data_IF_310107686373
#
_entry.id   IF_310107686373
#
_cell.length_a   1.000
_cell.length_b   1.000
_cell.length_c   1.000
_cell.angle_alpha   90.00
_cell.angle_beta   90.00
_cell.angle_gamma   90.00
#
_symmetry.space_group_name_H-M   'P 1'
#
loop_
_entity.id
_entity.type
_entity.pdbx_description
1 polymer ?
#
# COMPACT_ATOMS: atom_id res chain seq x y z
N UNK A 1 4.73 -31.26 -9.65
CA UNK A 1 5.62 -30.58 -8.82
C UNK A 1 6.10 -29.25 -8.82
N UNK A 2 6.71 -28.86 -7.84
CA UNK A 2 7.16 -27.39 -8.00
C UNK A 2 8.25 -27.33 -9.22
N UNK A 3 8.34 -26.50 -10.08
CA UNK A 3 9.38 -26.38 -10.89
C UNK A 3 10.13 -25.12 -10.36
N UNK A 4 11.57 -25.53 -9.72
CA UNK A 4 12.54 -24.68 -9.28
C UNK A 4 12.49 -25.08 -7.26
N UNK A 5 13.68 -24.44 -6.88
CA UNK A 5 14.08 -24.58 -5.64
C UNK A 5 13.13 -23.84 -4.61
N UNK A 6 12.72 -24.82 -3.42
CA UNK A 6 11.94 -23.98 -2.77
C UNK A 6 12.79 -23.09 -1.79
N UNK A 7 12.11 -21.39 -1.56
CA UNK A 7 13.03 -20.00 -1.07
C UNK A 7 12.41 -19.74 0.21
N UNK A 8 11.07 -20.44 0.48
CA UNK A 8 10.43 -20.37 1.72
C UNK A 8 8.99 -21.28 1.74
N UNK A 9 9.05 -21.82 2.63
CA UNK A 9 8.40 -23.02 3.46
C UNK A 9 8.08 -22.81 4.74
N UNK A 10 6.48 -22.64 5.24
CA UNK A 10 5.83 -22.17 6.56
C UNK A 10 4.79 -22.47 6.80
N UNK A 11 4.39 -22.92 8.09
CA UNK A 11 2.52 -23.09 8.06
C UNK A 11 2.30 -21.44 8.73
N UNK A 12 0.93 -21.60 8.13
CA UNK A 12 0.12 -20.34 8.18
C UNK A 12 -1.71 -20.87 8.38
N UNK A 13 -2.07 -19.61 9.08
CA UNK A 13 -3.83 -20.15 8.42
C UNK A 13 -3.73 -19.20 7.13
N UNK A 14 -4.66 -19.92 6.44
CA UNK A 14 -4.91 -19.15 4.85
C UNK A 14 -6.39 -19.27 4.47
N UNK A 15 -6.48 -17.75 4.37
CA UNK A 15 -8.02 -17.57 3.41
C UNK A 15 -7.89 -17.44 2.18
N UNK A 16 -8.55 -17.90 1.34
CA UNK A 16 -8.40 -17.73 -0.24
C UNK A 16 -10.43 -17.45 -0.34
N UNK A 17 -10.22 -15.64 -1.88
CA UNK A 17 -11.35 -15.06 -1.71
C UNK A 17 -12.55 -15.85 -2.42
N UNK A 18 -12.54 -17.38 -2.49
CA UNK A 18 -13.75 -17.54 -2.75
C UNK A 18 -14.99 -18.40 -1.81
N UNK A 19 -16.39 -18.04 -2.04
CA UNK A 19 -17.42 -18.15 -1.47
C UNK A 19 -17.17 -17.64 0.18
N UNK A 20 -18.14 -17.60 0.69
CA UNK A 20 -18.31 -17.06 2.12
C UNK A 20 -18.57 -18.66 3.16
N UNK A 21 -18.07 -19.87 2.33
CA UNK A 21 -17.78 -21.41 2.94
C UNK A 21 -16.44 -21.64 3.01
N UNK A 22 -15.30 -20.65 2.29
CA UNK A 22 -14.23 -21.41 2.67
C UNK A 22 -13.28 -20.88 3.97
N UNK A 23 -13.79 -21.06 5.04
CA UNK A 23 -13.53 -20.45 6.17
C UNK A 23 -11.63 -20.32 6.20
N UNK A 24 -10.88 -19.47 6.84
CA UNK A 24 -9.56 -19.78 7.17
C UNK A 24 -8.98 -21.00 7.29
N UNK A 25 -8.07 -22.03 6.65
CA UNK A 25 -7.73 -23.45 6.66
C UNK A 25 -6.51 -23.23 7.49
N UNK A 26 -6.30 -23.94 8.27
CA UNK A 26 -4.56 -24.12 8.95
C UNK A 26 -4.11 -25.32 7.60
N UNK A 27 -2.33 -24.44 7.28
CA UNK A 27 -2.28 -25.35 6.01
C UNK A 27 -0.81 -24.80 6.13
N UNK A 28 -0.33 -24.70 5.26
CA UNK A 28 1.12 -25.12 4.29
C UNK A 28 1.52 -24.05 3.30
N UNK A 29 2.29 -22.97 3.52
CA UNK A 29 2.84 -21.80 2.31
C UNK A 29 4.04 -22.36 1.84
N UNK A 30 4.48 -22.52 0.44
CA UNK A 30 5.83 -22.95 -0.10
C UNK A 30 5.81 -21.74 -1.19
N UNK A 31 6.93 -21.02 -1.36
CA UNK A 31 7.61 -20.46 -2.83
C UNK A 31 8.80 -20.89 -3.02
N UNK A 32 8.52 -20.61 -4.57
CA UNK A 32 9.60 -21.25 -5.50
C UNK A 32 9.65 -19.56 -6.19
N UNK A 33 10.43 -19.10 -7.22
CA UNK A 33 11.08 -18.29 -7.63
C UNK A 33 9.81 -17.30 -8.22
N UNK A 34 8.89 -18.59 -9.04
CA UNK A 34 8.06 -18.12 -10.14
C UNK A 34 6.46 -18.13 -9.61
N UNK A 35 6.47 -19.21 -8.46
CA UNK A 35 5.06 -19.79 -8.04
C UNK A 35 4.88 -19.51 -6.63
N UNK A 36 3.96 -19.47 -5.80
CA UNK A 36 3.48 -19.76 -4.37
C UNK A 36 2.70 -20.50 -3.97
N UNK A 37 2.67 -21.78 -3.42
CA UNK A 37 1.80 -22.69 -3.44
C UNK A 37 1.22 -23.12 -1.57
N UNK A 38 -0.02 -23.16 -1.52
CA UNK A 38 -0.55 -23.29 -1.05
C UNK A 38 -1.81 -24.71 -0.38
N UNK A 39 -1.41 -24.94 0.81
CA UNK A 39 -1.91 -26.41 1.02
C UNK A 39 -3.08 -26.45 2.51
N UNK A 40 -4.09 -26.18 2.37
CA UNK A 40 -4.84 -26.08 3.43
C UNK A 40 -6.35 -26.91 2.92
N UNK A 41 -6.83 -28.19 4.33
CA UNK A 41 -7.76 -28.38 4.36
C UNK A 41 -8.24 -29.33 2.89
N UNK A 42 -7.00 -29.82 2.66
CA UNK A 42 -7.05 -31.21 1.30
C UNK A 42 -6.66 -30.54 0.00
N UNK A 43 -7.04 -29.11 0.04
CA UNK A 43 -7.10 -28.37 -1.24
C UNK A 43 -5.55 -27.78 -1.13
N UNK A 44 -5.16 -27.73 -2.51
CA UNK A 44 -3.91 -27.48 -2.55
C UNK A 44 -4.17 -26.18 -3.98
N UNK A 45 -3.59 -24.98 -3.84
CA UNK A 45 -3.68 -23.71 -4.84
C UNK A 45 -2.73 -23.59 -5.24
N UNK A 46 -2.27 -23.12 -6.35
CA UNK A 46 -1.01 -22.40 -7.17
C UNK A 46 -1.09 -21.09 -7.60
N UNK A 47 -0.41 -19.93 -7.55
CA UNK A 47 -0.54 -19.04 -8.00
C UNK A 47 0.97 -18.57 -8.45
N UNK A 48 0.83 -18.00 -9.70
CA UNK A 48 2.01 -17.71 -10.45
C UNK A 48 2.33 -15.57 -10.02
N UNK A 49 4.07 -16.05 -9.83
CA UNK A 49 4.06 -14.46 -8.98
C UNK A 49 4.13 -13.49 -9.54
N UNK A 50 4.67 -13.29 -11.22
CA UNK A 50 3.79 -12.74 -12.19
C UNK A 50 2.30 -12.07 -12.14
N UNK A 51 1.54 -13.09 -11.90
CA UNK A 51 0.06 -12.95 -11.60
C UNK A 51 -0.61 -11.57 -10.34
N UNK A 52 0.43 -11.63 -9.37
CA UNK A 52 0.28 -11.03 -8.28
C UNK A 52 0.51 -9.25 -8.50
N UNK A 53 -0.10 -8.54 -8.39
CA UNK A 53 -0.57 -7.21 -8.21
C UNK A 53 -0.11 -6.18 -7.22
N UNK A 54 -0.64 -6.76 -6.16
CA UNK A 54 -0.47 -6.22 -5.12
C UNK A 54 -0.12 -7.04 -3.81
N UNK A 55 0.25 -6.20 -2.71
CA UNK A 55 0.85 -6.84 -1.61
C UNK A 55 0.66 -5.63 -0.10
N UNK A 56 -0.34 -6.40 0.19
CA UNK A 56 -0.85 -5.33 1.69
C UNK A 56 -0.88 -6.33 2.68
N UNK A 57 0.23 -5.65 4.20
CA UNK A 57 0.53 -6.08 5.00
C UNK A 57 -0.27 -5.42 6.41
N UNK A 58 -1.50 -6.25 7.14
CA UNK A 58 -2.18 -5.65 8.19
C UNK A 58 -1.07 -6.02 9.30
N UNK A 59 -1.06 -5.18 10.50
CA UNK A 59 -0.37 -4.82 11.46
C UNK A 59 -1.16 -4.24 12.72
N UNK A 60 -1.79 -5.50 13.64
CA UNK A 60 -2.24 -5.17 14.49
C UNK A 60 -1.29 -4.58 15.74
N UNK A 61 -1.72 -3.49 15.84
CA UNK A 61 -0.81 -2.66 16.74
C UNK A 61 -0.57 -3.33 18.65
N UNK A 62 -1.15 -4.07 18.66
CA UNK A 62 -0.50 -5.07 20.00
C UNK A 62 0.61 -5.79 19.59
N UNK A 63 1.58 -5.39 18.90
CA UNK A 63 2.44 -6.62 18.31
C UNK A 63 3.50 -6.51 19.63
N UNK A 64 3.02 -7.47 20.22
CA UNK A 64 4.43 -8.53 21.11
C UNK A 64 5.43 -9.71 19.70
N UNK A 65 6.40 -9.78 20.10
CA UNK A 65 7.56 -10.59 18.75
C UNK A 65 6.57 -11.71 18.74
N UNK A 66 5.34 -12.28 19.47
CA UNK A 66 4.42 -13.54 19.23
C UNK A 66 3.07 -13.00 18.65
N UNK A 67 3.20 -11.87 18.19
CA UNK A 67 2.37 -11.35 17.20
C UNK A 67 1.73 -12.02 15.97
N UNK A 68 0.79 -12.41 15.99
CA UNK A 68 -0.26 -13.24 14.59
C UNK A 68 -0.22 -11.70 13.56
N UNK A 69 0.11 -11.88 12.75
CA UNK A 69 -0.26 -10.53 11.47
C UNK A 69 -0.54 -11.54 10.13
N UNK A 70 -1.36 -10.70 9.35
CA UNK A 70 -1.56 -11.02 7.91
C UNK A 70 -1.09 -9.98 6.80
N UNK A 71 -0.63 -10.72 6.11
CA UNK A 71 -0.46 -10.26 4.72
C UNK A 71 -1.45 -11.18 3.58
N UNK A 72 -2.10 -10.21 2.63
CA UNK A 72 -2.91 -10.58 1.70
C UNK A 72 -2.07 -10.03 0.31
N UNK A 73 -2.26 -10.98 -0.40
CA UNK A 73 -2.35 -11.11 -2.10
C UNK A 73 -2.75 -11.14 -2.30
N UNK A 74 -2.67 -9.98 -3.62
CA UNK A 74 -4.11 -9.95 -4.84
C UNK A 74 -3.53 -10.54 -5.88
N UNK A 75 -3.92 -11.56 -6.99
CA UNK A 75 -3.42 -12.06 -7.88
C UNK A 75 -4.56 -11.91 -9.05
N UNK A 76 -4.15 -12.13 -9.93
CA UNK A 76 -5.04 -12.58 -11.13
C UNK A 76 -5.01 -14.13 -11.59
N UNK A 77 -6.16 -14.93 -11.69
CA UNK A 77 -6.84 -16.29 -11.44
C UNK A 77 -7.74 -16.85 -13.06
N UNK A 78 -7.09 -16.15 -14.10
CA UNK A 78 -7.75 -16.38 -14.67
C UNK A 78 -8.75 -15.54 -15.78
N UNK A 79 -8.24 -14.19 -15.72
CA UNK A 79 -8.96 -12.70 -15.69
C UNK A 79 -10.14 -12.26 -14.83
N UNK A 80 -9.74 -13.04 -13.27
CA UNK A 80 -10.39 -12.97 -12.31
C UNK A 80 -9.68 -12.58 -11.14
N UNK A 81 -9.92 -11.31 -10.31
CA UNK A 81 -9.07 -10.98 -9.38
C UNK A 81 -9.48 -11.64 -8.00
N UNK A 82 -8.48 -12.55 -7.34
CA UNK A 82 -8.75 -13.19 -6.34
C UNK A 82 -7.30 -12.74 -5.55
N UNK A 83 -7.98 -12.83 -4.05
CA UNK A 83 -6.93 -12.68 -2.81
C UNK A 83 -6.59 -14.07 -2.24
N UNK A 84 -5.30 -13.78 -1.76
CA UNK A 84 -4.79 -14.79 -0.14
C UNK A 84 -4.51 -13.90 0.76
N UNK A 85 -5.37 -14.79 1.82
CA UNK A 85 -4.88 -13.85 3.22
C UNK A 85 -3.63 -14.71 3.79
N UNK A 86 -2.21 -14.67 4.65
CA UNK A 86 -1.41 -15.23 5.32
C UNK A 86 -1.80 -14.96 6.24
N UNK A 87 -1.90 -15.53 7.45
CA UNK A 87 -1.48 -14.96 8.73
C UNK A 87 -0.94 -15.96 9.54
N UNK A 88 0.47 -15.83 10.12
CA UNK A 88 1.05 -16.59 10.82
C UNK A 88 2.17 -15.38 11.53
N UNK A 89 3.63 -15.40 12.42
CA UNK A 89 3.88 -14.50 12.93
C UNK A 89 4.80 -14.01 12.39
N UNK A 90 4.97 -12.90 12.67
CA UNK A 90 4.81 -11.29 12.05
C UNK A 90 6.77 -11.67 11.61
N UNK A 91 7.55 -12.28 11.98
CA UNK A 91 9.18 -12.39 11.47
C UNK A 91 8.97 -13.32 10.15
N UNK A 92 8.48 -13.94 10.21
CA UNK A 92 7.62 -15.36 8.59
C UNK A 92 7.22 -14.28 7.68
N UNK A 93 6.13 -13.79 8.30
CA UNK A 93 5.42 -12.31 7.22
C UNK A 93 6.02 -11.69 6.69
N UNK A 94 7.34 -11.09 7.55
CA UNK A 94 8.27 -10.16 6.81
C UNK A 94 9.50 -10.94 5.92
N UNK A 95 9.93 -11.62 6.56
CA UNK A 95 10.31 -12.39 5.48
C UNK A 95 9.87 -13.27 3.84
N UNK A 96 8.64 -13.75 4.36
CA UNK A 96 7.86 -14.20 2.99
C UNK A 96 7.72 -12.53 2.27
N UNK A 97 6.69 -11.53 2.82
CA UNK A 97 6.68 -10.00 2.11
C UNK A 97 7.72 -9.72 1.09
N UNK A 98 9.40 -9.62 2.22
CA UNK A 98 10.49 -8.99 1.23
C UNK A 98 10.64 -9.84 0.00
N UNK A 99 10.44 -11.37 -0.11
CA UNK A 99 10.55 -12.69 -0.89
C UNK A 99 9.33 -11.90 -2.24
N UNK A 100 8.27 -11.59 -1.59
CA UNK A 100 7.18 -11.43 -2.97
C UNK A 100 8.02 -10.33 -3.14
N UNK A 101 7.65 -9.30 -2.82
CA UNK A 101 8.55 -7.60 -3.38
C UNK A 101 9.62 -8.08 -3.87
N UNK A 102 10.39 -9.11 -3.33
CA UNK A 102 11.72 -9.03 -4.73
C UNK A 102 11.37 -9.34 -5.49
N UNK A 103 10.68 -10.46 -6.05
CA UNK A 103 10.05 -10.95 -6.93
C UNK A 103 9.54 -9.93 -8.29
N UNK A 104 8.43 -9.15 -7.14
CA UNK A 104 7.54 -8.63 -8.04
C UNK A 104 8.32 -7.09 -9.05
N UNK A 105 9.44 -6.82 -7.91
CA UNK A 105 10.24 -5.61 -8.39
C UNK A 105 11.51 -6.25 -9.12
N UNK A 106 11.94 -7.07 -8.76
CA UNK A 106 13.43 -7.25 -9.39
C UNK A 106 13.38 -7.38 -11.00
N UNK A 107 14.44 -6.37 -11.62
CA UNK A 107 14.50 -6.62 -13.13
C UNK A 107 13.52 -5.78 -13.88
N UNK A 108 12.46 -4.68 -12.83
CA UNK A 108 11.36 -3.73 -13.94
C UNK A 108 12.26 -3.00 -14.32
N UNK A 109 11.96 -2.71 -15.77
CA UNK A 109 12.46 -1.47 -16.38
C UNK A 109 11.91 -0.34 -15.90
N UNK A 110 12.72 0.78 -15.71
CA UNK A 110 12.35 1.89 -14.71
C UNK A 110 13.09 3.30 -15.20
N UNK A 111 12.81 4.14 -15.62
CA UNK A 111 13.22 5.71 -15.74
C UNK A 111 14.47 6.34 -14.55
N UNK A 112 15.05 6.79 -14.21
CA UNK A 112 16.02 7.04 -13.42
C UNK A 112 16.53 8.57 -13.45
N UNK A 113 16.59 9.32 -12.66
CA UNK A 113 17.20 11.05 -12.74
C UNK A 113 17.20 10.85 -11.06
N UNK A 114 18.85 11.47 -11.32
CA UNK A 114 19.24 12.03 -9.95
C UNK A 114 19.32 13.26 -9.69
N UNK A 115 18.78 14.31 -9.48
CA UNK A 115 19.41 15.86 -9.30
C UNK A 115 19.76 16.44 -7.74
N UNK A 116 20.19 17.46 -8.57
CA UNK A 116 20.40 18.75 -7.12
C UNK A 116 18.62 18.98 -7.16
N UNK A 117 19.10 19.24 -5.96
CA UNK A 117 17.18 20.57 -5.68
C UNK A 117 16.83 21.07 -7.01
N UNK A 118 17.39 22.20 -7.20
CA UNK A 118 17.79 23.11 -8.46
C UNK A 118 17.65 22.98 -9.83
N UNK A 119 17.83 21.75 -10.40
CA UNK A 119 18.25 21.50 -11.56
C UNK A 119 16.76 20.22 -12.34
N UNK A 120 16.49 21.29 -13.55
CA UNK A 120 15.24 20.89 -13.81
C UNK A 120 14.96 20.17 -15.34
N UNK A 121 16.48 19.76 -15.66
CA UNK A 121 16.97 18.72 -16.83
C UNK A 121 15.77 17.59 -16.92
N UNK A 122 15.50 16.81 -17.94
CA UNK A 122 15.28 15.34 -18.14
C UNK A 122 16.38 14.79 -18.21
N UNK A 123 17.02 14.34 -17.48
CA UNK A 123 17.62 13.35 -17.98
C UNK A 123 18.09 12.11 -17.54
N UNK A 124 16.82 11.57 -17.16
CA UNK A 124 16.27 9.75 -17.00
C UNK A 124 16.73 8.86 -18.25
N UNK A 125 17.43 8.46 -16.96
CA UNK A 125 18.08 6.81 -17.63
C UNK A 125 17.12 5.60 -17.81
N UNK A 126 17.44 4.85 -19.03
CA UNK A 126 16.73 3.22 -18.77
C UNK A 126 17.72 2.88 -17.56
N UNK A 127 17.49 2.01 -16.21
CA UNK A 127 17.66 0.70 -15.69
C UNK A 127 16.84 0.03 -15.23
N UNK A 128 17.64 -1.22 -14.87
CA UNK A 128 17.13 -2.38 -14.46
C UNK A 128 16.73 -1.92 -12.37
N UNK A 129 15.43 -2.43 -11.84
CA UNK A 129 15.55 -2.01 -10.65
C UNK A 129 15.69 -3.89 -9.67
N UNK A 130 16.75 -3.50 -8.79
CA UNK A 130 17.05 -4.79 -7.74
C UNK A 130 16.65 -3.92 -6.75
N UNK A 131 16.08 -5.05 -5.74
CA UNK A 131 15.74 -4.46 -4.34
C UNK A 131 16.11 -5.68 -3.39
N UNK A 132 16.42 -4.82 -2.06
CA UNK A 132 16.58 -6.23 -1.05
C UNK A 132 16.35 -5.30 0.36
N UNK A 133 16.83 -6.36 1.38
CA UNK A 133 16.45 -5.33 2.87
C UNK A 133 17.10 -4.22 3.15
N UNK A 134 18.16 -3.88 2.59
CA UNK A 134 18.75 -2.43 3.07
C UNK A 134 18.82 -1.82 1.88
N UNK A 135 19.14 -2.23 0.61
CA UNK A 135 19.59 -1.24 -0.58
C UNK A 135 18.69 -1.46 -1.74
N UNK A 136 18.29 -0.43 -2.67
CA UNK A 136 17.19 0.00 -3.36
C UNK A 136 18.83 0.16 -4.44
N UNK A 137 18.86 -0.48 -5.64
CA UNK A 137 19.76 -0.36 -6.74
C UNK A 137 18.97 -0.22 -8.21
N UNK A 138 19.46 0.72 -8.95
CA UNK A 138 19.46 1.21 -10.12
C UNK A 138 20.42 0.45 -11.47
N UNK A 139 20.56 -0.70 -12.23
CA UNK A 139 21.73 -0.94 -12.72
C UNK A 139 21.59 -0.29 -13.89
N UNK A 140 21.91 0.57 -14.57
CA UNK A 140 21.64 1.00 -16.29
C UNK A 140 21.77 0.08 -17.52
N UNK A 141 21.13 -0.04 -18.19
CA UNK A 141 21.71 -0.20 -19.47
C UNK A 141 22.69 0.10 -20.25
N UNK A 142 23.38 1.14 -19.94
CA UNK A 142 25.07 1.56 -20.81
C UNK A 142 25.86 0.52 -19.96
N UNK A 143 26.87 1.65 -20.05
CA UNK A 143 28.02 1.16 -19.50
C UNK A 143 28.38 1.94 -18.03
N UNK A 144 27.16 2.89 -17.58
CA UNK A 144 27.11 3.95 -16.63
C UNK A 144 27.31 3.24 -15.28
N UNK A 145 27.68 3.66 -14.26
CA UNK A 145 27.93 3.44 -12.68
C UNK A 145 26.40 3.48 -12.29
N UNK A 146 25.86 1.92 -11.58
CA UNK A 146 25.05 1.61 -10.88
C UNK A 146 24.85 2.67 -10.19
N UNK A 147 23.51 3.28 -9.55
CA UNK A 147 22.70 3.94 -8.53
C UNK A 147 22.60 3.40 -7.33
N UNK A 148 23.20 3.14 -6.33
CA UNK A 148 22.62 2.44 -4.98
C UNK A 148 22.19 3.55 -4.22
N UNK A 149 21.15 3.34 -3.63
CA UNK A 149 20.12 3.66 -2.57
C UNK A 149 20.39 3.15 -1.75
N UNK A 150 20.56 3.11 -0.29
CA UNK A 150 20.66 2.23 0.94
C UNK A 150 18.95 3.10 1.52
N UNK A 151 18.35 1.88 2.15
CA UNK A 151 17.11 1.99 2.60
C UNK A 151 16.63 3.35 3.81
N UNK A 152 17.80 3.29 4.77
CA UNK A 152 17.84 4.11 5.56
C UNK A 152 18.05 5.63 5.21
N UNK A 153 18.71 6.01 4.36
CA UNK A 153 18.95 7.22 3.55
C UNK A 153 17.70 7.82 2.98
N UNK A 154 17.03 6.98 2.73
CA UNK A 154 15.21 7.41 2.16
C UNK A 154 14.59 8.08 3.29
N UNK A 155 14.44 9.46 3.20
CA UNK A 155 13.96 10.49 4.46
C UNK A 155 12.71 10.46 4.41
N UNK A 156 12.23 10.81 2.79
CA UNK A 156 11.02 10.86 2.63
C UNK A 156 10.82 10.54 1.06
N UNK A 157 9.48 10.20 0.55
CA UNK A 157 8.90 10.39 -0.89
C UNK A 157 7.66 10.82 -1.34
N UNK A 158 7.87 11.43 -2.76
CA UNK A 158 6.25 11.50 -3.01
C UNK A 158 6.16 10.94 -4.58
N UNK A 159 4.51 11.05 -4.83
CA UNK A 159 4.66 10.79 -6.06
C UNK A 159 4.74 12.21 -7.34
N UNK A 160 5.27 11.40 -8.48
CA UNK A 160 5.34 12.78 -9.22
C UNK A 160 4.19 13.25 -10.39
N UNK A 161 3.52 13.84 -9.53
CA UNK A 161 2.08 14.11 -10.73
C UNK A 161 1.93 13.09 -10.96
N UNK A 162 -0.05 13.60 -11.58
CA UNK A 162 -0.89 13.02 -11.46
C UNK A 162 -0.82 11.84 -13.05
N UNK A 163 -0.22 12.32 -13.92
CA UNK A 163 -0.39 11.51 -15.00
C UNK A 163 1.13 10.51 -15.43
N UNK A 164 1.95 10.42 -14.53
CA UNK A 164 3.02 9.55 -15.04
C UNK A 164 3.62 8.85 -13.98
N UNK A 165 3.37 7.54 -14.20
CA UNK A 165 3.89 6.80 -12.98
C UNK A 165 4.93 6.66 -11.91
N UNK A 166 5.28 8.10 -11.36
CA UNK A 166 6.83 8.38 -10.93
C UNK A 166 6.86 8.55 -9.36
N UNK A 167 8.15 8.05 -8.93
CA UNK A 167 8.12 8.48 -7.16
C UNK A 167 9.31 9.27 -7.14
N UNK A 168 9.45 10.02 -6.40
CA UNK A 168 10.23 11.09 -6.00
C UNK A 168 11.15 10.90 -4.80
N UNK A 169 12.12 10.18 -4.58
CA UNK A 169 12.87 9.92 -3.32
C UNK A 169 13.63 10.69 -2.56
N UNK A 170 13.69 11.47 -2.05
CA UNK A 170 14.23 12.20 -0.88
C UNK A 170 15.20 11.62 -0.45
N UNK A 171 16.54 11.90 -0.31
CA UNK A 171 17.91 10.92 -0.02
C UNK A 171 18.80 11.65 1.16
N UNK A 172 18.73 11.20 2.24
CA UNK A 172 19.57 12.33 3.03
C UNK A 172 21.10 11.91 2.99
N UNK A 173 22.15 12.91 2.18
CA UNK A 173 23.34 13.05 2.14
C UNK A 173 24.40 14.03 2.62
N UNK A 174 25.44 13.65 3.55
CA UNK A 174 25.57 14.21 4.92
C UNK A 174 25.43 15.81 5.31
N UNK A 175 25.42 16.88 4.58
CA UNK A 175 25.18 17.69 4.45
C UNK A 175 23.90 18.39 3.24
N UNK A 176 23.34 17.61 2.78
CA UNK A 176 22.07 17.73 1.73
C UNK A 176 21.27 16.77 1.74
N UNK A 177 20.11 17.39 0.74
CA UNK A 177 19.17 16.82 0.39
C UNK A 177 19.35 16.06 -0.87
N UNK A 178 19.46 14.72 -1.24
CA UNK A 178 19.85 14.42 -2.70
C UNK A 178 18.15 13.87 -3.67
N UNK A 179 17.39 14.77 -4.24
CA UNK A 179 16.43 14.45 -5.05
C UNK A 179 16.38 12.93 -6.60
N UNK A 180 15.90 11.53 -6.43
CA UNK A 180 16.19 11.07 -6.78
C UNK A 180 14.83 10.69 -7.74
N UNK A 181 14.63 10.94 -9.18
CA UNK A 181 13.40 10.49 -9.73
C UNK A 181 13.53 9.39 -10.17
N UNK A 182 12.23 8.43 -9.99
CA UNK A 182 12.44 6.91 -10.78
C UNK A 182 10.78 7.12 -11.05
N UNK A 183 10.81 6.59 -12.56
CA UNK A 183 9.69 6.80 -13.42
C UNK A 183 9.33 5.18 -13.96
N UNK A 184 8.32 4.38 -13.35
CA UNK A 184 7.87 3.33 -13.64
C UNK A 184 7.02 3.11 -15.02
N UNK A 185 6.70 1.82 -15.29
CA UNK A 185 6.10 1.69 -17.09
C UNK A 185 4.75 1.36 -16.31
N UNK A 186 3.98 1.32 -15.37
CA UNK A 186 3.12 1.55 -14.75
C UNK A 186 2.61 1.78 -13.26
N UNK A 187 0.98 2.39 -12.94
CA UNK A 187 1.03 2.59 -11.87
C UNK A 187 0.90 1.55 -10.81
N UNK A 188 0.56 0.63 -11.49
CA UNK A 188 0.83 -1.36 -10.61
C UNK A 188 1.92 -1.18 -10.01
N UNK A 189 2.68 -0.83 -10.79
CA UNK A 189 4.45 -1.20 -10.64
C UNK A 189 5.11 -0.23 -9.34
N UNK A 190 4.54 1.10 -9.57
CA UNK A 190 4.75 2.36 -8.62
C UNK A 190 4.62 1.83 -7.39
N UNK A 191 2.89 1.46 -7.61
CA UNK A 191 2.10 1.15 -5.99
C UNK A 191 3.10 0.06 -5.22
N UNK A 192 3.41 -0.92 -5.80
CA UNK A 192 4.19 -2.07 -5.21
C UNK A 192 5.36 -1.83 -5.10
N UNK A 193 6.06 -0.75 -5.88
CA UNK A 193 6.98 -0.02 -5.33
C UNK A 193 7.00 0.71 -3.79
N UNK A 194 5.88 1.59 -3.78
CA UNK A 194 5.50 2.76 -2.69
C UNK A 194 5.33 1.53 -1.96
N UNK A 195 4.40 0.22 -1.67
CA UNK A 195 4.37 -0.96 -0.75
C UNK A 195 5.66 -1.50 0.01
N UNK A 196 6.60 -1.74 -1.06
CA UNK A 196 8.05 -1.96 -0.64
C UNK A 196 8.62 -0.80 -0.12
N UNK A 197 8.67 0.19 -0.05
CA UNK A 197 9.36 0.95 0.74
C UNK A 197 8.90 1.48 1.94
N UNK A 198 7.17 0.99 2.30
CA UNK A 198 6.70 1.08 3.18
C UNK A 198 6.51 0.30 4.24
N UNK A 199 6.66 -0.67 3.65
CA UNK A 199 7.27 -2.23 4.28
C UNK A 199 8.07 -2.39 5.82
N UNK A 200 8.56 -1.93 5.56
CA UNK A 200 10.12 -2.27 6.01
C UNK A 200 10.25 -0.40 6.63
N UNK A 201 10.12 0.18 6.05
CA UNK A 201 9.92 1.60 7.16
C UNK A 201 8.92 1.57 8.34
N UNK A 202 8.47 0.63 8.85
CA UNK A 202 7.58 -0.09 9.91
C UNK A 202 8.62 -0.30 11.33
N UNK A 203 9.90 -0.49 10.76
CA UNK A 203 10.51 -1.27 11.60
C UNK A 203 11.54 0.31 12.40
N UNK A 204 11.18 1.49 12.06
CA UNK A 204 12.23 2.48 12.34
C UNK A 204 11.56 3.59 13.87
N UNK A 205 12.01 2.83 14.81
CA UNK A 205 12.08 3.84 15.78
C UNK A 205 13.77 4.63 15.59
N UNK A 206 14.01 4.71 14.54
CA UNK A 206 15.44 5.58 13.97
C UNK A 206 15.00 6.44 12.81
N UNK A 207 13.94 6.96 12.51
CA UNK A 207 13.73 8.32 12.25
C UNK A 207 13.59 9.37 13.46
N UNK A 208 14.65 9.78 13.97
CA UNK A 208 14.49 10.65 15.12
C UNK A 208 13.46 11.91 14.66
N UNK A 209 12.64 12.40 15.56
CA UNK A 209 12.32 13.24 16.04
C UNK A 209 13.14 14.62 15.35
N UNK A 210 12.85 14.96 14.31
CA UNK A 210 13.06 16.72 13.89
C UNK A 210 12.97 16.32 11.96
N UNK A 211 11.78 16.93 11.32
CA UNK A 211 10.97 18.34 11.90
C UNK A 211 9.29 17.68 11.85
N UNK A 212 8.47 18.16 12.05
CA UNK A 212 6.88 19.12 11.70
C UNK A 212 7.28 19.28 10.31
N UNK A 213 6.05 18.30 9.70
CA UNK A 213 5.80 19.10 8.51
C UNK A 213 4.93 19.64 8.91
N UNK A 214 4.59 20.55 9.85
CA UNK A 214 3.89 21.41 10.41
C UNK A 214 2.01 21.82 9.12
N UNK A 215 2.18 21.13 8.23
CA UNK A 215 0.90 20.91 7.76
C UNK A 215 -0.26 20.41 8.15
N UNK A 216 -1.45 20.92 8.61
CA UNK A 216 -2.80 20.07 8.59
C UNK A 216 -2.69 19.10 7.62
N UNK A 217 -3.36 18.03 7.31
CA UNK A 217 -3.57 17.18 6.89
C UNK A 217 -5.59 16.84 6.79
N UNK A 218 -6.31 17.19 6.04
CA UNK A 218 -7.11 17.02 5.79
C UNK A 218 -7.82 16.02 5.04
N UNK A 219 -8.82 15.36 5.53
CA UNK A 219 -9.37 13.74 5.17
C UNK A 219 -10.64 14.22 5.06
N UNK A 220 -10.87 13.34 3.83
CA UNK A 220 -12.44 13.90 3.17
C UNK A 220 -12.93 12.29 3.73
N UNK A 221 -13.88 12.20 4.92
CA UNK A 221 -14.67 11.59 5.43
C UNK A 221 -15.72 10.74 4.70
N UNK A 222 -16.06 9.85 4.05
CA UNK A 222 -17.23 9.29 3.71
C UNK A 222 -18.05 8.53 3.84
N UNK A 223 -19.55 8.23 3.90
CA UNK A 223 -19.84 6.97 5.12
C UNK A 223 -21.40 7.82 4.41
N UNK A 224 -22.22 7.18 4.39
CA UNK A 224 -23.69 6.98 4.38
C UNK A 224 -24.82 7.20 6.01
N UNK A 225 -23.53 6.44 6.47
CA UNK A 225 -24.30 6.78 8.07
C UNK A 225 -23.74 7.59 8.96
N UNK A 226 -24.54 8.27 9.13
CA UNK A 226 -24.54 9.54 9.93
C UNK A 226 -23.62 9.23 11.36
N UNK A 227 -23.99 8.16 11.94
CA UNK A 227 -23.25 8.15 13.39
C UNK A 227 -22.30 7.68 13.08
N UNK A 228 -22.10 6.69 12.31
CA UNK A 228 -20.91 6.22 11.78
C UNK A 228 -19.90 7.16 11.69
N UNK A 229 -19.88 7.91 11.06
CA UNK A 229 -19.45 9.43 9.89
C UNK A 229 -19.32 10.21 11.46
N UNK A 230 -20.12 10.68 12.21
CA UNK A 230 -19.77 11.39 13.18
C UNK A 230 -18.88 11.01 14.06
N UNK A 231 -18.80 9.81 14.95
CA UNK A 231 -17.86 9.00 15.44
C UNK A 231 -16.95 9.31 15.24
N UNK A 232 -16.50 8.73 13.93
CA UNK A 232 -15.16 8.59 13.19
C UNK A 232 -14.31 9.98 12.98
N UNK A 233 -15.25 11.31 12.59
CA UNK A 233 -14.66 12.21 12.85
C UNK A 233 -14.25 12.92 14.22
N UNK A 234 -14.89 12.34 15.51
CA UNK A 234 -14.60 12.89 16.39
C UNK A 234 -13.54 12.51 16.94
N UNK A 235 -13.41 10.96 16.56
CA UNK A 235 -12.23 10.69 17.47
C UNK A 235 -11.01 10.50 16.90
N UNK A 236 -10.82 10.88 15.57
CA UNK A 236 -9.82 10.84 14.46
C UNK A 236 -9.29 12.37 14.99
N UNK A 237 -9.78 13.27 15.60
CA UNK A 237 -9.93 14.31 16.04
C UNK A 237 -9.05 14.48 17.27
N UNK A 238 -9.78 13.60 18.12
CA UNK A 238 -8.82 13.49 19.40
C UNK A 238 -7.81 13.05 19.51
N UNK A 239 -7.73 11.68 18.19
CA UNK A 239 -6.26 11.06 18.11
C UNK A 239 -5.30 11.98 17.85
N UNK A 240 -5.13 13.33 16.48
CA UNK A 240 -4.08 13.84 16.52
C UNK A 240 -4.94 15.15 15.85
N UNK A 241 -3.89 16.20 16.58
CA UNK A 241 -4.52 17.81 16.61
C UNK A 241 -4.48 18.41 14.89
N UNK A 242 -3.35 17.41 14.33
CA UNK A 242 -3.30 17.57 12.73
C UNK A 242 -4.14 17.13 11.55
N UNK A 243 -5.16 16.44 12.61
CA UNK A 243 -6.16 15.74 10.93
C UNK A 243 -7.28 16.46 11.34
N UNK A 244 -7.49 17.69 10.17
CA UNK A 244 -9.02 18.22 9.73
C UNK A 244 -9.66 17.08 9.16
N UNK A 245 -11.08 17.35 9.28
CA UNK A 245 -11.78 16.23 8.55
C UNK A 245 -13.05 17.15 8.31
N UNK A 246 -13.23 16.57 6.68
CA UNK A 246 -14.66 17.25 5.80
C UNK A 246 -15.47 15.98 5.16
N UNK A 247 -16.62 15.77 5.91
CA UNK A 247 -17.46 15.05 5.94
C UNK A 247 -18.02 15.13 4.42
N UNK A 248 -18.51 13.73 3.88
CA UNK A 248 -19.10 13.81 3.07
C UNK A 248 -20.38 12.40 3.16
N UNK A 249 -22.31 12.71 3.32
CA UNK A 249 -22.73 11.77 3.17
C UNK A 249 -23.06 10.46 2.01
N UNK A 250 -22.42 10.89 1.04
CA UNK A 250 -22.34 9.94 -0.52
C UNK A 250 -21.20 10.17 -0.89
N UNK A 251 -20.66 8.95 -2.21
CA UNK A 251 -19.81 8.86 -3.21
C UNK A 251 -19.62 10.32 -4.33
N UNK A 252 -21.26 10.39 -4.30
CA UNK A 252 -21.56 12.16 -4.72
C UNK A 252 -21.16 13.10 -4.39
N UNK A 253 -21.81 13.08 -2.90
CA UNK A 253 -21.30 14.36 -2.48
C UNK A 253 -19.80 14.40 -2.47
N UNK A 254 -18.91 13.50 -2.17
CA UNK A 254 -17.62 13.52 -2.00
C UNK A 254 -16.98 13.73 -3.83
N UNK A 255 -17.66 13.37 -4.76
CA UNK A 255 -17.22 13.74 -5.86
C UNK A 255 -17.53 15.23 -5.84
N UNK A 256 -18.16 15.85 -6.04
CA UNK A 256 -18.97 17.26 -5.72
C UNK A 256 -17.63 18.17 -5.59
N UNK A 257 -17.49 17.69 -4.04
CA UNK A 257 -16.46 18.56 -2.96
C UNK A 257 -14.80 18.24 -3.70
N UNK A 258 -14.56 17.10 -4.24
CA UNK A 258 -13.45 16.98 -5.15
C UNK A 258 -12.84 18.20 -6.37
N UNK A 259 -14.31 17.91 -7.09
CA UNK A 259 -14.53 18.86 -8.07
C UNK A 259 -14.43 20.63 -7.97
N UNK A 260 -14.68 21.02 -6.69
CA UNK A 260 -14.98 21.95 -6.17
C UNK A 260 -13.48 23.33 -6.66
N UNK A 261 -13.69 24.02 -7.29
CA UNK A 261 -12.50 25.03 -7.53
C UNK A 261 -11.84 25.07 -6.33
N UNK A 262 -10.41 24.14 -6.56
CA UNK A 262 -9.54 24.26 -5.22
C UNK A 262 -9.73 22.98 -4.36
N UNK A 263 -10.98 22.15 -4.15
CA UNK A 263 -11.33 20.90 -3.64
C UNK A 263 -10.28 19.98 -3.43
N UNK A 264 -9.54 19.22 -4.40
CA UNK A 264 -8.68 18.52 -4.59
C UNK A 264 -7.84 19.02 -4.22
N UNK A 265 -7.21 20.32 -4.15
CA UNK A 265 -6.06 20.63 -3.77
C UNK A 265 -5.94 20.65 -1.95
N UNK A 266 -7.08 21.02 -1.48
CA UNK A 266 -7.37 21.08 0.06
C UNK A 266 -7.49 19.89 0.75
N UNK A 267 -8.27 18.55 0.06
CA UNK A 267 -7.94 17.29 0.43
C UNK A 267 -6.79 17.02 -0.18
N UNK A 268 -5.89 15.72 1.19
CA UNK A 268 -5.12 14.99 1.13
C UNK A 268 -5.13 13.47 1.43
N UNK A 269 -6.32 13.19 1.39
CA UNK A 269 -6.99 11.81 1.82
C UNK A 269 -8.34 11.49 2.09
N UNK A 270 -8.84 10.62 0.97
CA UNK A 270 -9.78 9.99 1.22
C UNK A 270 -10.21 8.90 1.96
N UNK A 271 -11.21 9.08 3.20
CA UNK A 271 -11.54 7.81 4.11
C UNK A 271 -12.70 7.51 4.02
N UNK A 272 -12.92 6.45 2.98
CA UNK A 272 -14.23 5.64 2.51
C UNK A 272 -15.40 4.41 3.08
N UNK A 273 -16.21 5.03 3.37
CA UNK A 273 -17.23 3.30 3.54
C UNK A 273 -17.24 2.60 2.05
N UNK A 274 -17.50 1.48 2.10
CA UNK A 274 -17.59 0.23 1.17
C UNK A 274 -19.39 -0.27 0.78
N UNK A 275 -19.56 0.07 1.30
CA UNK A 275 -21.28 -0.13 1.47
C UNK A 275 -22.00 1.09 1.66
N UNK A 276 -22.08 1.74 0.22
CA UNK A 276 -22.62 2.94 0.26
C UNK A 276 -23.76 2.52 -0.61
N UNK A 277 -25.20 3.90 -0.57
CA UNK A 277 -25.90 3.46 -1.51
C UNK A 277 -25.56 3.98 -2.77
N UNK A 278 -26.53 3.51 -4.03
CA UNK A 278 -26.03 3.97 -5.51
C UNK A 278 -25.02 3.85 -6.36
N UNK A 279 -23.70 4.07 -5.40
CA UNK A 279 -22.31 4.21 -5.84
C UNK A 279 -21.62 3.74 -4.46
N UNK A 280 -20.92 2.35 -4.38
CA UNK A 280 -20.14 1.59 -3.27
C UNK A 280 -18.80 2.46 -3.37
N UNK A 281 -18.48 1.82 -2.40
CA UNK A 281 -16.79 2.32 -2.14
C UNK A 281 -15.56 2.34 -3.14
N UNK A 282 -16.23 1.12 -4.36
CA UNK A 282 -15.37 0.59 -5.62
C UNK A 282 -15.73 1.51 -6.42
N UNK A 283 -16.28 1.87 -6.94
CA UNK A 283 -16.85 2.74 -7.99
C UNK A 283 -16.98 4.24 -7.65
N UNK A 284 -16.86 4.47 -6.27
CA UNK A 284 -16.29 5.70 -5.99
C UNK A 284 -14.75 5.50 -6.07
N UNK A 285 -13.84 4.77 -5.45
CA UNK A 285 -12.69 4.89 -6.06
C UNK A 285 -12.44 5.21 -7.42
N UNK A 286 -12.59 4.31 -8.39
CA UNK A 286 -12.90 4.48 -9.57
C UNK A 286 -13.00 6.11 -10.04
N UNK A 287 -13.93 6.35 -10.03
CA UNK A 287 -14.67 7.75 -10.54
C UNK A 287 -13.27 8.77 -9.75
N UNK A 288 -13.03 8.44 -8.33
CA UNK A 288 -11.63 9.60 -7.99
C UNK A 288 -10.53 8.98 -8.56
N UNK A 289 -10.00 7.84 -8.98
CA UNK A 289 -9.24 7.70 -9.59
C UNK A 289 -8.89 7.91 -10.74
N UNK A 290 -10.13 8.08 -11.72
CA UNK A 290 -10.27 9.09 -13.14
C UNK A 290 -9.70 10.53 -13.18
N UNK A 291 -9.79 11.15 -11.63
CA UNK A 291 -9.79 12.49 -12.15
C UNK A 291 -8.15 13.20 -10.77
N UNK A 292 -8.09 12.09 -10.08
CA UNK A 292 -7.51 12.43 -8.97
C UNK A 292 -6.70 10.82 -8.48
N UNK A 293 -5.61 10.63 -9.53
CA UNK A 293 -5.12 9.27 -9.51
C UNK A 293 -4.60 8.70 -8.47
N UNK A 294 -3.66 9.65 -8.18
CA UNK A 294 -2.87 9.91 -6.27
C UNK A 294 -3.26 10.58 -5.59
N UNK A 295 -4.22 10.74 -5.22
CA UNK A 295 -4.70 11.06 -4.32
C UNK A 295 -5.33 9.72 -3.08
N UNK A 296 -4.58 9.80 -1.62
CA UNK A 296 -4.58 9.20 -1.21
C UNK A 296 -6.60 8.27 -0.94
N UNK A 297 -6.32 7.20 -0.71
CA UNK A 297 -7.88 6.34 -0.93
C UNK A 297 -8.01 5.45 0.34
N UNK A 298 -8.27 5.41 1.28
CA UNK A 298 -8.42 4.40 2.45
C UNK A 298 -10.17 4.13 2.39
N UNK A 299 -9.88 2.82 1.80
CA UNK A 299 -11.42 2.07 2.21
C UNK A 299 -11.21 1.85 4.04
N UNK A 300 -12.12 2.25 4.55
CA UNK A 300 -12.25 2.21 6.09
C UNK A 300 -13.88 1.45 6.02
N UNK A 301 -13.79 -0.26 6.41
CA UNK A 301 -15.55 -0.70 6.41
C UNK A 301 -15.58 -1.41 7.57
N UNK A 302 -16.82 -1.99 7.55
CA UNK A 302 -17.08 -3.30 8.63
C UNK A 302 -17.09 -4.56 8.27
N UNK A 303 -16.95 -5.52 9.15
CA UNK A 303 -17.02 -7.29 8.88
C UNK A 303 -17.98 -7.32 8.03
N UNK A 304 -17.92 -8.50 7.09
CA UNK A 304 -18.60 -9.08 5.93
C UNK A 304 -18.59 -8.29 4.71
N UNK A 305 -18.15 -6.69 4.60
CA UNK A 305 -17.98 -5.99 3.30
C UNK A 305 -16.56 -6.36 3.14
N UNK A 306 -15.56 -6.30 4.18
CA UNK A 306 -13.99 -6.43 3.81
C UNK A 306 -13.89 -7.34 2.84
N UNK A 307 -14.31 -8.62 2.79
CA UNK A 307 -14.05 -9.76 2.00
C UNK A 307 -14.49 -9.66 0.16
N UNK A 308 -15.63 -8.85 0.32
CA UNK A 308 -15.84 -8.47 -1.37
C UNK A 308 -15.13 -7.32 -1.34
N UNK A 309 -14.67 -6.26 -0.53
CA UNK A 309 -13.77 -5.36 -1.16
C UNK A 309 -12.38 -5.48 -1.30
N UNK A 310 -11.93 -6.49 -0.39
CA UNK A 310 -10.66 -6.82 -1.00
C UNK A 310 -10.53 -7.35 -1.81
N UNK A 311 -11.24 -8.51 -2.73
CA UNK A 311 -11.59 -9.20 -3.77
C UNK A 311 -11.44 -7.84 -5.06
N UNK A 312 -12.18 -6.75 -4.79
CA UNK A 312 -12.48 -5.61 -5.83
C UNK A 312 -11.59 -5.27 -6.19
N UNK A 313 -10.46 -4.37 -4.98
CA UNK A 313 -9.92 -3.37 -5.12
C UNK A 313 -8.55 -3.47 -5.03
N UNK A 314 -7.69 -4.44 -4.97
CA UNK A 314 -6.30 -4.45 -4.78
C UNK A 314 -5.66 -3.92 -6.08
N UNK A 315 -6.08 -2.96 -6.89
CA UNK A 315 -5.14 -2.20 -7.79
C UNK A 315 -4.76 -0.58 -7.71
N UNK A 316 -6.34 -0.30 -6.70
CA UNK A 316 -5.77 1.34 -6.91
C UNK A 316 -5.65 1.83 -5.17
N UNK A 317 -6.55 0.97 -4.61
CA UNK A 317 -6.42 1.82 -2.97
C UNK A 317 -5.48 2.02 -1.99
N UNK A 318 -5.02 3.19 -1.21
CA UNK A 318 -3.84 3.06 -0.65
C UNK A 318 -4.13 2.38 0.37
N UNK A 319 -4.58 2.46 1.31
CA UNK A 319 -4.71 1.17 2.10
C UNK A 319 -6.24 0.92 2.56
N UNK A 320 -6.26 -0.09 3.62
CA UNK A 320 -7.73 -0.55 3.70
C UNK A 320 -7.94 -0.84 5.32
N UNK A 321 -8.51 -0.59 6.11
CA UNK A 321 -9.14 -0.62 7.38
C UNK A 321 -10.31 -1.12 7.76
N UNK A 322 -10.28 -2.19 8.41
CA UNK A 322 -11.74 -2.61 9.46
C UNK A 322 -12.08 -1.96 10.68
N UNK A 323 -13.28 -1.38 9.82
CA UNK A 323 -14.03 -1.34 11.09
C UNK A 323 -14.24 -2.26 12.32
N UNK A 324 -13.76 -1.72 13.22
CA UNK A 324 -13.68 -2.77 14.78
C UNK A 324 -14.62 -1.90 15.86
N UNK A 325 -14.52 -3.11 17.02
CA UNK A 325 -15.30 -2.69 17.81
C UNK A 325 -14.88 -1.66 19.36
N UNK A 326 -14.81 -0.36 19.53
CA UNK A 326 -13.81 0.24 20.84
C UNK A 326 -12.99 1.40 19.97
N UNK A 327 -12.08 2.61 21.20
CA UNK A 327 -11.60 3.39 20.50
C UNK A 327 -10.64 3.63 19.98
N UNK A 328 -10.13 1.88 19.61
CA UNK A 328 -8.53 1.86 19.35
C UNK A 328 -8.85 1.53 18.03
N UNK A 329 -9.31 1.61 17.20
CA UNK A 329 -9.83 1.56 15.89
C UNK A 329 -9.40 2.65 14.93
N UNK A 330 -9.63 4.04 15.80
CA UNK A 330 -9.74 5.21 15.78
C UNK A 330 -7.77 5.81 15.07
N UNK A 331 -7.32 5.06 16.18
CA UNK A 331 -5.79 5.66 16.72
C UNK A 331 -5.38 4.77 15.13
N UNK A 332 -5.70 3.79 15.19
CA UNK A 332 -5.21 2.78 13.75
C UNK A 332 -5.71 3.66 12.34
N UNK A 333 -7.10 4.29 12.42
CA UNK A 333 -7.07 4.76 11.01
C UNK A 333 -6.14 6.14 10.96
N UNK A 334 -6.11 7.20 12.33
CA UNK A 334 -5.73 8.10 12.17
C UNK A 334 -4.02 7.61 11.47
N UNK A 335 -3.22 6.75 12.45
CA UNK A 335 -2.04 6.54 11.79
C UNK A 335 -1.83 6.19 10.15
N UNK A 336 -3.10 5.48 9.38
CA UNK A 336 -3.17 5.18 8.31
C UNK A 336 -3.30 6.16 7.21
N UNK A 337 -4.06 7.21 8.07
CA UNK A 337 -4.28 8.97 7.01
C UNK A 337 -3.16 9.37 6.95
N UNK A 338 -2.45 9.68 7.52
CA UNK A 338 -1.18 10.16 7.92
C UNK A 338 0.11 9.77 7.91
N UNK A 339 -0.01 7.89 7.56
CA UNK A 339 1.33 7.50 6.72
C UNK A 339 0.68 7.36 5.31
N UNK A 340 -0.22 7.50 4.92
CA UNK A 340 -0.93 7.34 3.13
C UNK A 340 -0.18 8.78 2.83
N UNK A 341 -0.25 9.75 3.29
CA UNK A 341 -0.13 11.52 3.03
C UNK A 341 1.28 11.73 2.96
N UNK A 342 2.27 10.95 3.83
CA UNK A 342 3.34 11.15 3.92
C UNK A 342 4.66 10.29 3.27
#
# INVERSE_FOLDING_TARGET
MLTGPIIAEFDAVVGFSRSTSDAPGRGRVAMTPSQIRVRADGTARRIDVDDIFDVVRDVSVAASADSTETVTLAFDAGGRRETLDVKANAATLVKFQRLVFKRLLVDADVAVARRRADDDTDDRRPCRLDVSATEIRFEPADRASRITVRRDDVARFSLSGTDVPAVVLYLRAADRVERLSVRFPSFRLLNLFGRYLRADLLAVDALGSVSDGDGAVEALLVDDDRLSREMTRVFLQEQSSRLSITEAESARAALERLSEAGGAKRIDCVVSDYKMPVMDGIEFLGAVRDRHPTLPFILYTGRGSEAVAKKAILDDVTDYVEKDVGPKQYEILAERIEKAVR
#
